data_IF_129800816152
#
_entry.id   IF_129800816152
#
_cell.length_a   1.000
_cell.length_b   1.000
_cell.length_c   1.000
_cell.angle_alpha   90.00
_cell.angle_beta   90.00
_cell.angle_gamma   90.00
#
_symmetry.space_group_name_H-M   'P 1'
#
loop_
_entity.id
_entity.type
_entity.pdbx_description
1 polymer ?
#
# COMPACT_ATOMS: atom_id res chain seq x y z
N UNK A 1 9.80 11.43 3.57
CA UNK A 1 8.74 10.05 3.70
C UNK A 1 7.21 10.82 3.70
N UNK A 2 6.49 9.55 2.70
CA UNK A 2 5.49 9.59 2.16
C UNK A 2 4.47 8.96 2.74
N UNK A 3 3.31 9.50 3.45
CA UNK A 3 2.56 9.24 4.60
C UNK A 3 1.01 9.46 4.35
N UNK A 4 0.15 8.73 5.11
CA UNK A 4 -1.31 9.36 4.97
C UNK A 4 -1.38 10.46 5.63
N UNK A 5 -2.87 11.17 5.38
CA UNK A 5 -3.14 12.45 6.17
C UNK A 5 -3.88 12.05 8.17
N UNK A 6 -3.70 11.00 8.00
CA UNK A 6 -4.19 10.29 9.27
C UNK A 6 -3.61 11.13 10.60
N UNK A 7 -4.20 11.65 11.48
CA UNK A 7 -4.09 12.98 12.64
C UNK A 7 -2.95 11.80 13.57
N UNK A 8 -2.41 11.08 13.57
CA UNK A 8 -1.14 10.22 14.39
C UNK A 8 -0.41 10.51 13.78
N UNK A 9 -0.43 10.77 12.26
CA UNK A 9 1.17 11.18 11.90
C UNK A 9 1.70 12.20 12.07
N UNK A 10 1.10 12.68 12.35
CA UNK A 10 1.26 14.45 12.83
C UNK A 10 1.61 14.67 13.90
N UNK A 11 1.81 14.18 14.79
CA UNK A 11 2.28 14.21 16.11
C UNK A 11 3.58 14.53 16.35
N UNK A 12 3.88 15.47 18.00
CA UNK A 12 5.17 16.24 18.46
C UNK A 12 5.73 15.33 18.04
N UNK A 13 5.62 13.65 18.62
CA UNK A 13 6.71 12.93 18.34
C UNK A 13 7.88 12.88 17.07
N UNK A 14 6.52 12.23 16.20
CA UNK A 14 7.25 12.38 14.75
C UNK A 14 7.47 13.34 14.11
N UNK A 15 7.45 14.41 14.04
CA UNK A 15 7.75 15.89 14.21
C UNK A 15 9.51 15.79 13.90
N UNK A 16 9.78 15.59 15.53
CA UNK A 16 11.01 15.65 16.25
C UNK A 16 11.86 14.62 15.84
N UNK A 17 11.23 13.55 15.60
CA UNK A 17 11.91 12.15 14.83
C UNK A 17 12.16 12.54 13.39
N UNK A 18 11.40 12.55 12.55
CA UNK A 18 11.54 13.20 11.76
C UNK A 18 12.43 14.52 11.28
N UNK A 19 12.64 15.66 11.97
CA UNK A 19 13.58 16.67 12.03
C UNK A 19 15.19 16.23 12.36
N UNK A 20 15.17 15.10 13.56
CA UNK A 20 16.37 14.38 13.82
C UNK A 20 16.99 13.43 12.72
N UNK A 21 16.01 12.78 11.94
CA UNK A 21 16.89 12.03 11.10
C UNK A 21 16.76 12.59 9.54
N UNK A 22 16.44 14.36 9.57
CA UNK A 22 16.79 14.91 8.46
C UNK A 22 15.59 14.03 7.02
N UNK A 23 14.27 13.70 7.57
CA UNK A 23 13.37 13.94 6.73
C UNK A 23 12.45 14.28 6.74
N UNK A 24 12.02 14.53 5.70
CA UNK A 24 10.72 15.41 5.38
C UNK A 24 9.72 14.55 5.20
N UNK A 25 8.14 15.11 5.86
CA UNK A 25 7.15 14.62 5.83
C UNK A 25 6.23 14.68 5.02
N UNK A 26 5.60 14.10 3.86
CA UNK A 26 4.87 14.72 2.48
C UNK A 26 3.13 13.93 2.82
N UNK A 27 2.45 14.35 3.25
CA UNK A 27 1.17 13.81 3.82
C UNK A 27 0.53 14.22 1.95
N UNK A 28 -0.01 12.34 1.99
CA UNK A 28 -1.19 12.50 0.92
C UNK A 28 -2.51 13.00 1.01
N UNK A 29 -3.30 13.78 0.34
CA UNK A 29 -4.54 14.49 0.03
C UNK A 29 -5.74 13.30 1.05
N UNK A 30 -6.95 13.64 1.77
CA UNK A 30 -7.68 13.01 1.83
C UNK A 30 -8.67 12.31 0.49
N UNK A 31 -8.77 11.38 1.08
CA UNK A 31 -9.24 10.14 -0.16
C UNK A 31 -8.65 9.75 -1.18
N UNK A 32 -6.81 10.35 -1.21
CA UNK A 32 -6.21 9.85 -1.75
C UNK A 32 -5.27 8.65 -1.74
N UNK A 33 -5.75 7.45 -1.68
CA UNK A 33 -5.04 6.39 -1.18
C UNK A 33 -3.94 6.07 -2.39
N UNK A 34 -4.57 6.30 -3.49
CA UNK A 34 -3.50 6.12 -5.01
C UNK A 34 -2.45 6.87 -4.89
N UNK A 35 -2.49 7.98 -4.07
CA UNK A 35 -0.96 8.62 -4.10
C UNK A 35 0.01 8.17 -3.32
N UNK A 36 -0.46 6.84 -1.97
CA UNK A 36 0.61 6.72 -1.53
C UNK A 36 1.07 5.48 -2.04
N UNK A 37 2.46 5.38 -2.11
CA UNK A 37 3.32 3.86 -2.62
C UNK A 37 3.20 2.72 -2.54
N UNK A 38 2.76 2.91 -0.81
CA UNK A 38 2.55 1.88 -0.17
C UNK A 38 1.43 0.77 -0.49
N UNK A 39 0.34 1.32 -0.56
CA UNK A 39 -1.47 0.66 -1.06
C UNK A 39 -0.58 -0.24 -2.16
N UNK A 40 0.28 0.30 -2.91
CA UNK A 40 0.20 -0.98 -4.66
C UNK A 40 0.76 -2.34 -3.85
N UNK A 41 1.38 -2.26 -2.65
CA UNK A 41 1.40 -3.70 -2.16
C UNK A 41 1.20 -4.48 -1.19
N UNK A 42 0.23 -3.68 -0.32
CA UNK A 42 -1.12 -4.42 0.32
C UNK A 42 -2.15 -5.59 -0.43
N UNK A 43 -2.44 -5.01 -1.44
CA UNK A 43 -3.38 -6.33 -2.62
C UNK A 43 -2.82 -7.74 -2.48
N UNK A 44 -1.36 -7.71 -3.18
CA UNK A 44 -0.67 -8.70 -3.13
C UNK A 44 -0.56 -9.44 -1.66
N UNK A 45 0.04 -9.02 -0.93
CA UNK A 45 0.07 -9.55 1.09
C UNK A 45 -0.96 -10.01 0.96
N UNK A 46 -2.31 -9.11 1.35
CA UNK A 46 -3.56 -9.85 1.25
C UNK A 46 -4.49 -10.81 0.79
N UNK A 47 -3.58 -11.34 -0.42
CA UNK A 47 -3.91 -12.53 -1.43
C UNK A 47 -3.42 -13.32 -0.89
N UNK A 48 -1.92 -13.36 -0.90
CA UNK A 48 -1.04 -14.13 -0.34
C UNK A 48 -1.06 -14.95 1.30
N UNK A 49 -1.41 -13.86 2.22
CA UNK A 49 -1.53 -14.12 3.84
C UNK A 49 -2.61 -13.91 4.33
N UNK A 50 -3.12 -13.34 3.72
CA UNK A 50 -4.45 -13.27 4.50
C UNK A 50 -6.28 -13.90 3.77
N UNK A 51 -6.26 -13.68 2.40
CA UNK A 51 -7.30 -14.20 1.58
C UNK A 51 -7.07 -16.17 2.03
N UNK A 52 -8.56 -16.60 2.25
CA UNK A 52 -8.74 -17.86 2.20
C UNK A 52 -8.05 -18.37 3.72
N UNK A 53 -7.15 -18.11 4.55
CA UNK A 53 -6.77 -18.20 5.84
C UNK A 53 -6.95 -18.59 6.77
N UNK A 54 -7.01 -19.06 6.97
CA UNK A 54 -7.67 -19.91 8.83
C UNK A 54 -6.63 -19.75 9.74
N UNK A 55 -5.92 -18.88 10.34
CA UNK A 55 -5.24 -19.30 11.40
C UNK A 55 -5.76 -19.36 12.93
N UNK A 56 -4.55 -20.79 13.16
CA UNK A 56 -5.13 -21.20 14.72
C UNK A 56 -5.04 -19.98 15.60
N UNK A 57 -4.04 -19.07 15.69
CA UNK A 57 -3.85 -18.10 16.53
C UNK A 57 -3.63 -16.96 15.83
N UNK A 58 -3.59 -15.98 17.02
CA UNK A 58 -2.95 -14.45 16.03
C UNK A 58 -1.39 -14.52 16.15
N UNK A 59 -0.71 -15.28 16.17
CA UNK A 59 0.53 -15.02 16.10
C UNK A 59 1.30 -15.81 14.62
N UNK A 60 0.48 -16.88 14.48
CA UNK A 60 0.08 -17.74 12.90
C UNK A 60 0.45 -16.68 11.50
N UNK A 61 -0.44 -15.49 11.78
CA UNK A 61 -1.03 -14.15 10.97
C UNK A 61 0.29 -13.56 11.16
N UNK A 62 1.19 -13.10 11.57
CA UNK A 62 2.35 -12.10 11.24
C UNK A 62 3.55 -13.42 10.69
N UNK A 63 3.49 -14.24 11.01
CA UNK A 63 4.39 -15.30 10.96
C UNK A 63 4.81 -15.61 9.42
N UNK A 64 3.09 -15.92 8.93
CA UNK A 64 2.80 -15.71 7.37
C UNK A 64 3.49 -14.82 6.42
N UNK A 65 2.81 -13.36 7.30
CA UNK A 65 3.50 -12.17 6.50
C UNK A 65 4.76 -11.77 6.48
N UNK A 66 5.33 -11.83 7.55
CA UNK A 66 7.13 -12.46 7.19
C UNK A 66 7.92 -13.16 6.45
N UNK A 67 7.10 -14.31 6.15
CA UNK A 67 7.63 -15.12 5.50
C UNK A 67 6.99 -15.11 3.66
N UNK A 68 5.85 -14.56 3.79
CA UNK A 68 5.49 -13.80 2.59
C UNK A 68 6.65 -12.59 2.01
N UNK A 69 6.79 -11.73 3.15
CA UNK A 69 7.60 -10.25 2.86
C UNK A 69 9.00 -11.11 2.53
N UNK A 70 9.87 -11.83 3.13
CA UNK A 70 11.10 -12.74 2.96
C UNK A 70 11.26 -13.15 1.53
N UNK A 71 10.40 -14.09 1.06
CA UNK A 71 9.63 -14.55 0.34
C UNK A 71 10.03 -14.05 -0.81
N UNK A 72 8.57 -12.84 -1.23
CA UNK A 72 8.95 -11.79 -1.72
C UNK A 72 10.18 -10.85 -2.53
N UNK A 73 10.64 -10.63 -1.45
CA UNK A 73 12.10 -9.59 -1.78
C UNK A 73 12.85 -10.55 -2.51
N UNK A 74 13.15 -11.76 -2.38
CA UNK A 74 13.99 -13.02 -2.90
C UNK A 74 13.75 -12.86 -4.25
N UNK A 75 12.32 -12.88 -4.90
CA UNK A 75 11.54 -13.45 -5.56
C UNK A 75 10.83 -12.11 -6.26
N UNK A 76 11.87 -11.30 -6.38
CA UNK A 76 11.10 -9.89 -6.84
C UNK A 76 10.15 -10.11 -8.38
N UNK A 77 11.07 -11.20 -9.19
CA UNK A 77 10.52 -11.28 -10.56
C UNK A 77 9.55 -12.36 -10.71
N UNK A 78 8.63 -12.88 -9.35
CA UNK A 78 8.22 -14.25 -9.67
C UNK A 78 6.45 -13.95 -10.30
N UNK A 79 6.27 -14.33 -11.71
CA UNK A 79 5.30 -14.24 -12.18
C UNK A 79 3.87 -13.65 -11.48
N UNK A 80 3.37 -14.70 -10.49
CA UNK A 80 2.29 -14.71 -10.01
C UNK A 80 2.27 -13.36 -8.86
N UNK A 81 3.65 -12.93 -8.39
CA UNK A 81 3.58 -12.10 -7.50
C UNK A 81 3.44 -10.34 -8.39
N UNK A 82 4.03 -10.77 -9.41
CA UNK A 82 4.17 -9.53 -10.54
C UNK A 82 2.65 -9.14 -11.13
N UNK A 83 1.63 -10.53 -11.53
CA UNK A 83 0.52 -10.76 -11.91
C UNK A 83 -0.70 -10.00 -10.66
N UNK A 84 -0.17 -10.37 -9.75
CA UNK A 84 -0.83 -10.02 -8.36
C UNK A 84 -0.65 -7.92 -8.16
N UNK A 85 0.87 -7.82 -7.79
CA UNK A 85 0.97 -6.27 -8.18
C UNK A 85 0.62 -5.51 -9.05
N UNK A 86 0.20 -6.02 -10.34
CA UNK A 86 -0.29 -5.82 -11.70
C UNK A 86 -1.86 -5.55 -11.27
N UNK A 87 -2.36 -6.10 -11.05
CA UNK A 87 -3.93 -6.02 -10.21
C UNK A 87 -4.51 -5.37 -9.52
N UNK A 88 -3.57 -5.21 -8.52
CA UNK A 88 -3.74 -3.77 -7.54
C UNK A 88 -3.15 -2.47 -7.93
N UNK A 89 -2.46 -2.00 -8.99
CA UNK A 89 -2.12 -1.20 -9.62
C UNK A 89 -2.95 -0.91 -10.57
N UNK A 90 -4.04 -1.38 -11.33
CA UNK A 90 -4.96 -1.29 -11.73
C UNK A 90 -6.42 -0.90 -11.01
N UNK A 91 -6.31 -1.49 -9.99
CA UNK A 91 -7.25 -1.01 -9.05
C UNK A 91 -7.44 0.10 -8.49
N UNK A 92 -6.13 0.65 -7.87
CA UNK A 92 -5.45 1.76 -7.44
C UNK A 92 -6.07 2.66 -8.39
N UNK A 93 -5.18 2.80 -9.49
CA UNK A 93 -5.76 3.56 -11.05
C UNK A 93 -7.18 3.41 -11.34
N UNK A 94 -8.08 2.85 -10.63
CA UNK A 94 -9.73 2.55 -11.09
C UNK A 94 -9.95 3.74 -9.87
N UNK A 95 -9.57 3.84 -8.58
CA UNK A 95 -9.67 5.06 -7.72
C UNK A 95 -9.87 6.07 -7.96
N UNK A 96 -8.90 6.29 -8.79
CA UNK A 96 -8.20 7.69 -9.76
C UNK A 96 -9.33 8.35 -10.11
N UNK A 97 -10.15 8.11 -10.77
CA UNK A 97 -11.02 8.10 -12.26
C UNK A 97 -10.07 8.84 -13.37
N UNK A 98 -9.33 9.05 -13.15
CA UNK A 98 -8.09 9.43 -14.87
C UNK A 98 -7.32 8.35 -15.19
N UNK A 99 -7.28 8.35 -16.47
CA UNK A 99 -6.65 7.44 -17.33
C UNK A 99 -5.12 8.40 -17.75
N UNK A 100 -4.35 8.12 -17.49
CA UNK A 100 -2.70 8.49 -17.85
C UNK A 100 -2.93 8.90 -19.36
N UNK A 101 -3.16 10.05 -19.91
CA UNK A 101 -2.93 10.63 -20.83
C UNK A 101 -4.68 10.74 -21.35
N UNK A 102 -5.57 10.59 -20.81
CA UNK A 102 -7.18 10.93 -21.46
C UNK A 102 -7.75 11.28 -20.37
N UNK A 103 -8.65 12.31 -20.78
CA UNK A 103 -9.93 13.10 -20.11
C UNK A 103 -10.54 12.52 -18.60
N UNK A 104 -10.81 13.03 -17.91
CA UNK A 104 -11.82 12.40 -16.91
C UNK A 104 -12.60 11.92 -17.42
N UNK A 105 -13.34 10.51 -17.25
CA UNK A 105 -14.85 10.61 -17.27
C UNK A 105 -15.90 10.88 -16.25
N UNK A 106 -16.84 11.98 -17.80
CA UNK A 106 -17.87 12.46 -17.12
C UNK A 106 -18.51 11.73 -16.21
N UNK A 107 -19.12 11.91 -15.36
CA UNK A 107 -19.74 11.18 -13.95
C UNK A 107 -20.71 11.22 -14.68
N UNK A 108 -21.76 10.05 -14.83
CA UNK A 108 -22.91 10.22 -15.42
C UNK A 108 -23.57 10.89 -14.46
N UNK A 109 -25.36 11.81 -15.11
CA UNK A 109 -26.06 12.54 -14.05
C UNK A 109 -27.02 11.70 -13.43
#
# INVERSE_FOLDING_TARGET
>A
MILDNLSAHKGETIRRWAKKNLAELCFTPTYASWANPIEAHFGPLRQFTVADSNHRNHTAQPQALHAYLRWRNANARHPEALAAQRRERARIRREKGIRWGGRSLATAA
#
